data_IF_327073930771
#
_entry.id   IF_327073930771
#
_cell.length_a   1.000
_cell.length_b   1.000
_cell.length_c   1.000
_cell.angle_alpha   90.00
_cell.angle_beta   90.00
_cell.angle_gamma   90.00
#
_symmetry.space_group_name_H-M   'P 1'
#
loop_
_entity.id
_entity.type
_entity.pdbx_description
1 polymer ?
#
# COMPACT_ATOMS: atom_id res chain seq x y z
N UNK A 1 55.83 7.78 -22.93
CA UNK A 1 55.72 8.69 -21.87
C UNK A 1 54.57 9.43 -22.76
N UNK A 2 53.64 9.73 -23.30
CA UNK A 2 52.59 10.49 -23.70
C UNK A 2 52.81 11.62 -23.33
N UNK A 3 52.30 13.03 -24.08
CA UNK A 3 52.54 13.85 -23.73
C UNK A 3 51.03 14.41 -22.80
N UNK A 4 51.12 15.41 -21.73
CA UNK A 4 50.20 15.62 -20.60
C UNK A 4 48.78 16.03 -21.37
N UNK A 5 48.68 16.45 -22.49
CA UNK A 5 47.57 16.87 -23.55
C UNK A 5 47.24 16.04 -23.81
N UNK A 6 47.30 15.37 -24.63
CA UNK A 6 46.78 13.95 -25.35
C UNK A 6 46.35 12.96 -24.51
N UNK A 7 46.49 13.17 -23.06
CA UNK A 7 45.81 12.19 -21.81
C UNK A 7 44.81 12.97 -21.55
N UNK A 8 44.73 14.81 -21.16
CA UNK A 8 43.19 15.16 -21.26
C UNK A 8 42.43 14.95 -22.28
N UNK A 9 43.00 15.30 -23.54
CA UNK A 9 42.30 15.12 -25.01
C UNK A 9 41.10 13.37 -24.97
N UNK A 10 42.14 12.87 -24.26
CA UNK A 10 41.61 11.33 -24.21
C UNK A 10 40.77 10.98 -23.87
N UNK A 11 40.98 11.54 -22.42
CA UNK A 11 40.09 11.50 -21.36
C UNK A 11 38.81 11.99 -21.48
N UNK A 12 38.78 13.61 -22.39
CA UNK A 12 37.77 14.05 -22.28
C UNK A 12 36.64 13.17 -24.15
N UNK A 13 37.58 12.67 -24.79
CA UNK A 13 36.96 12.51 -25.29
C UNK A 13 36.05 10.38 -25.12
N UNK A 14 37.01 9.92 -24.35
CA UNK A 14 35.99 9.03 -23.66
C UNK A 14 35.28 9.32 -22.90
N UNK A 15 34.96 10.16 -22.07
CA UNK A 15 33.90 10.62 -21.41
C UNK A 15 32.95 11.46 -22.09
N UNK A 16 32.78 11.81 -23.43
CA UNK A 16 31.77 12.29 -23.93
C UNK A 16 31.49 11.33 -24.68
N UNK A 17 32.12 10.46 -24.94
CA UNK A 17 31.45 9.10 -26.07
C UNK A 17 30.85 8.24 -25.09
N UNK A 18 31.59 8.33 -23.68
CA UNK A 18 30.72 7.44 -22.54
C UNK A 18 29.12 8.12 -22.95
N UNK A 19 29.45 9.32 -22.47
CA UNK A 19 28.02 10.23 -22.25
C UNK A 19 27.28 10.44 -23.22
N UNK A 20 27.49 9.83 -24.78
CA UNK A 20 26.79 9.78 -25.48
C UNK A 20 25.94 8.37 -25.53
N UNK A 21 26.62 7.52 -25.33
CA UNK A 21 26.18 6.24 -25.45
C UNK A 21 25.04 6.05 -24.25
N UNK A 22 24.63 7.19 -23.01
CA UNK A 22 23.92 7.13 -22.09
C UNK A 22 22.28 7.97 -22.46
N UNK A 23 22.12 8.29 -23.38
CA UNK A 23 20.61 8.82 -24.43
C UNK A 23 20.11 7.39 -23.95
N UNK A 24 19.48 7.09 -23.12
CA UNK A 24 17.87 7.04 -22.99
C UNK A 24 16.93 7.07 -23.99
N UNK A 25 16.54 5.97 -25.17
CA UNK A 25 15.47 6.64 -25.90
C UNK A 25 13.98 7.43 -25.58
N UNK A 26 13.35 7.43 -26.09
CA UNK A 26 12.13 8.09 -25.24
C UNK A 26 11.43 7.10 -24.55
N UNK A 27 11.61 5.65 -25.43
CA UNK A 27 10.90 4.50 -24.67
C UNK A 27 11.25 4.16 -22.78
N UNK A 28 12.63 4.08 -23.27
CA UNK A 28 13.61 4.04 -22.18
C UNK A 28 13.38 4.96 -21.04
N UNK A 29 13.45 5.80 -21.11
CA UNK A 29 13.21 7.03 -20.28
C UNK A 29 11.57 6.76 -19.93
N UNK A 30 10.59 6.48 -20.74
CA UNK A 30 9.50 6.02 -19.84
C UNK A 30 9.40 5.10 -18.80
N UNK A 31 10.10 3.71 -19.50
CA UNK A 31 10.63 2.63 -18.45
C UNK A 31 11.40 2.86 -17.29
N UNK A 32 12.65 3.63 -17.32
CA UNK A 32 13.22 4.55 -16.18
C UNK A 32 11.83 5.03 -15.12
N UNK A 33 11.15 5.98 -15.24
CA UNK A 33 10.61 6.80 -14.75
C UNK A 33 9.12 5.83 -14.52
N UNK A 34 8.55 5.06 -15.13
CA UNK A 34 7.97 3.99 -14.54
C UNK A 34 8.13 2.94 -13.45
N UNK A 35 9.77 2.54 -13.65
CA UNK A 35 10.66 1.90 -12.68
C UNK A 35 11.16 2.91 -11.66
N UNK A 36 11.10 4.22 -11.64
CA UNK A 36 11.34 5.19 -10.71
C UNK A 36 10.20 5.04 -10.06
N UNK A 37 9.25 5.40 -10.44
CA UNK A 37 7.66 5.91 -9.91
C UNK A 37 7.31 4.25 -9.25
N UNK A 38 7.33 3.01 -9.68
CA UNK A 38 7.35 1.89 -8.59
C UNK A 38 8.12 1.60 -7.46
N UNK A 39 9.41 1.95 -7.86
CA UNK A 39 10.40 2.37 -6.79
C UNK A 39 10.15 3.16 -5.42
N UNK A 40 9.73 4.83 -6.13
CA UNK A 40 8.83 5.67 -5.35
C UNK A 40 8.24 5.47 -4.64
N UNK A 41 6.85 4.50 -5.23
CA UNK A 41 5.74 4.00 -4.55
C UNK A 41 6.28 2.94 -3.36
N UNK A 42 6.78 1.73 -3.85
CA UNK A 42 7.91 1.43 -2.87
C UNK A 42 8.15 1.49 -2.01
N UNK A 43 8.86 2.83 -2.33
CA UNK A 43 9.56 3.30 -0.66
C UNK A 43 9.09 3.93 0.00
N UNK A 44 8.22 4.86 -0.26
CA UNK A 44 7.09 6.05 0.46
C UNK A 44 6.06 4.59 1.37
N UNK A 45 5.87 3.47 0.39
CA UNK A 45 4.77 2.51 1.63
C UNK A 45 6.29 2.09 2.61
N UNK A 46 7.57 1.94 2.37
CA UNK A 46 8.54 1.68 3.56
C UNK A 46 8.63 2.39 4.10
N UNK A 47 8.58 3.92 4.04
CA UNK A 47 8.87 4.98 4.89
C UNK A 47 7.33 5.31 5.85
N UNK A 48 6.41 4.95 5.37
CA UNK A 48 5.73 5.11 5.76
C UNK A 48 5.57 3.98 7.33
N UNK A 49 6.50 3.19 6.89
CA UNK A 49 6.52 1.91 7.80
C UNK A 49 8.05 2.26 8.96
N UNK A 50 9.10 2.92 8.61
CA UNK A 50 10.15 3.22 8.73
C UNK A 50 10.80 4.45 10.19
N UNK A 51 9.88 4.21 10.46
CA UNK A 51 9.77 5.01 11.95
C UNK A 51 10.11 3.93 13.22
N UNK A 52 10.04 2.59 13.01
CA UNK A 52 10.99 1.65 13.41
C UNK A 52 11.62 1.03 12.88
N UNK A 53 13.41 1.07 13.81
CA UNK A 53 14.17 -0.08 13.51
C UNK A 53 15.32 0.79 13.80
N UNK A 54 15.92 0.77 14.45
CA UNK A 54 17.74 0.88 14.49
C UNK A 54 18.09 1.09 15.91
N UNK A 55 18.93 -0.12 16.35
CA UNK A 55 19.40 -0.46 17.57
C UNK A 55 19.07 -1.34 18.59
N UNK A 56 19.75 -3.06 17.67
CA UNK A 56 19.51 -4.23 18.57
C UNK A 56 18.80 -4.88 19.18
N UNK A 57 18.06 -5.88 17.92
CA UNK A 57 17.90 -7.32 18.85
C UNK A 57 16.55 -7.40 19.61
N UNK A 58 15.24 -7.53 19.26
CA UNK A 58 14.33 -7.97 19.18
C UNK A 58 13.08 -8.18 18.02
N UNK A 59 12.57 -9.13 18.22
CA UNK A 59 11.54 -9.59 16.97
C UNK A 59 10.32 -9.09 18.14
N UNK A 60 9.31 -7.82 17.24
CA UNK A 60 8.10 -7.69 17.53
C UNK A 60 7.15 -7.18 16.94
N UNK A 61 6.78 -8.00 16.17
CA UNK A 61 5.02 -7.69 14.98
C UNK A 61 4.19 -7.49 16.59
N UNK A 62 3.83 -6.23 16.60
CA UNK A 62 2.81 -6.15 17.39
C UNK A 62 1.33 -6.40 16.58
N UNK A 63 0.29 -7.09 17.12
CA UNK A 63 -0.90 -7.36 17.43
C UNK A 63 -1.22 -6.69 18.66
N UNK A 64 -2.26 -5.88 18.45
CA UNK A 64 -2.91 -6.52 19.72
C UNK A 64 -4.02 -5.93 18.98
N UNK A 65 -5.25 -7.15 19.45
CA UNK A 65 -6.81 -7.21 19.47
C UNK A 65 -6.98 -8.11 20.30
N UNK A 66 -7.57 -7.96 21.91
CA UNK A 66 -8.27 -8.98 22.38
C UNK A 66 -9.12 -7.74 23.31
N UNK A 67 -10.71 -7.52 22.90
CA UNK A 67 -11.18 -7.31 23.88
C UNK A 67 -12.71 -8.17 24.04
N UNK A 68 -12.39 -8.95 25.37
CA UNK A 68 -13.31 -10.02 25.67
C UNK A 68 -14.83 -8.98 25.69
N UNK A 69 -15.78 -9.81 24.63
CA UNK A 69 -17.56 -9.89 25.08
C UNK A 69 -17.68 -10.47 26.22
N UNK A 70 -18.83 -9.84 27.32
CA UNK A 70 -19.40 -10.93 28.03
C UNK A 70 -20.91 -9.91 27.75
N UNK A 71 -22.07 -10.42 27.15
CA UNK A 71 -23.31 -9.38 27.93
C UNK A 71 -23.89 -10.31 29.15
N UNK A 72 -25.19 -9.60 28.98
CA UNK A 72 -26.19 -9.49 30.06
C UNK A 72 -27.43 -9.07 29.71
N UNK A 73 -28.30 -8.89 28.79
CA UNK A 73 -29.96 -9.19 29.35
C UNK A 73 -30.76 -7.83 29.57
N UNK A 74 -31.73 -7.73 28.30
CA UNK A 74 -33.20 -7.88 28.74
C UNK A 74 -33.81 -6.41 28.78
N UNK A 75 -34.84 -6.06 28.06
CA UNK A 75 -36.39 -5.91 28.27
C UNK A 75 -37.21 -5.35 27.08
N UNK A 76 -37.90 -6.29 26.48
CA UNK A 76 -39.01 -5.96 26.63
C UNK A 76 -39.92 -4.31 26.08
N UNK A 77 -40.99 -4.85 24.77
CA UNK A 77 -41.58 -3.52 24.59
C UNK A 77 -42.32 -3.78 23.53
N UNK A 78 -43.38 -4.71 23.86
CA UNK A 78 -44.75 -5.26 22.90
C UNK A 78 -45.37 -4.15 22.41
N UNK A 79 -45.91 -3.72 21.45
CA UNK A 79 -47.36 -2.97 21.54
C UNK A 79 -48.24 -2.96 20.02
N UNK A 80 -49.00 -3.30 20.14
CA UNK A 80 -49.72 -4.06 18.78
C UNK A 80 -50.79 -3.13 17.97
N UNK A 81 -50.93 -3.20 16.62
CA UNK A 81 -51.83 -2.49 15.66
C UNK A 81 -52.83 -1.33 15.35
N UNK A 82 -53.11 -0.86 14.76
CA UNK A 82 -54.23 -0.03 14.41
C UNK A 82 -54.02 0.46 12.56
N UNK A 83 -55.15 -0.39 12.18
CA UNK A 83 -55.59 -0.81 10.57
C UNK A 83 -56.90 0.14 10.13
N UNK A 84 -56.83 0.69 9.32
CA UNK A 84 -58.18 1.03 8.55
C UNK A 84 -59.38 2.56 8.89
N UNK A 85 -58.77 3.78 8.15
CA UNK A 85 -60.29 3.64 7.54
C UNK A 85 -60.47 4.61 6.48
N UNK A 86 -60.84 3.84 4.98
CA UNK A 86 -61.15 4.93 3.97
C UNK A 86 -62.68 5.65 3.98
N UNK A 87 -63.09 6.50 3.13
CA UNK A 87 -63.29 5.57 1.45
C UNK A 87 -63.11 6.67 0.91
N UNK A 88 -62.59 6.53 -1.10
CA UNK A 88 -63.02 6.79 -2.00
C UNK A 88 -63.50 8.24 -2.52
N UNK A 89 -62.88 8.78 -3.52
CA UNK A 89 -63.60 9.49 -4.26
C UNK A 89 -62.85 9.36 -5.53
N UNK A 90 -63.40 8.72 -6.69
CA UNK A 90 -63.00 8.55 -8.24
C UNK A 90 -62.92 9.70 -9.03
N UNK A 91 -61.98 9.93 -9.60
CA UNK A 91 -61.74 10.29 -11.41
C UNK A 91 -60.23 10.15 -11.50
N UNK A 92 -59.97 9.84 -13.07
CA UNK A 92 -59.25 10.89 -13.82
C UNK A 92 -57.73 9.72 -14.07
N UNK A 93 -57.82 9.13 -14.88
CA UNK A 93 -56.59 8.12 -15.83
C UNK A 93 -56.06 9.39 -16.26
N UNK A 94 -54.60 9.16 -16.21
CA UNK A 94 -53.32 9.94 -16.99
C UNK A 94 -51.96 9.11 -16.52
N UNK A 95 -51.83 8.57 -17.86
CA UNK A 95 -50.29 7.40 -17.69
C UNK A 95 -49.06 8.79 -17.31
N UNK A 96 -48.98 9.03 -15.91
CA UNK A 96 -47.82 9.35 -15.08
C UNK A 96 -46.46 8.49 -16.24
N UNK A 97 -45.75 9.62 -16.70
CA UNK A 97 -44.10 8.74 -17.03
C UNK A 97 -43.41 8.63 -16.15
N UNK A 98 -42.96 7.83 -15.85
CA UNK A 98 -42.08 6.92 -14.44
C UNK A 98 -40.95 7.49 -15.26
N UNK A 99 -40.67 8.47 -13.83
CA UNK A 99 -38.87 9.21 -14.34
C UNK A 99 -38.29 7.91 -14.38
N UNK A 100 -37.85 7.48 -15.38
CA UNK A 100 -36.74 6.36 -15.61
C UNK A 100 -35.20 7.28 -14.99
N UNK A 101 -35.15 7.27 -14.18
CA UNK A 101 -33.56 7.49 -13.50
C UNK A 101 -32.52 6.66 -13.76
N UNK A 102 -31.91 6.52 -15.39
CA UNK A 102 -30.99 6.20 -15.83
C UNK A 102 -29.96 6.91 -15.38
N UNK A 103 -29.38 6.58 -13.83
CA UNK A 103 -28.15 6.76 -13.41
C UNK A 103 -27.47 5.50 -14.90
N UNK A 104 -26.65 7.10 -15.40
CA UNK A 104 -25.76 6.70 -16.48
C UNK A 104 -24.50 7.00 -15.83
N UNK A 105 -23.96 6.20 -14.59
CA UNK A 105 -23.11 6.38 -13.78
C UNK A 105 -21.36 6.15 -14.72
N UNK A 106 -20.84 6.99 -15.65
CA UNK A 106 -20.17 7.24 -16.00
C UNK A 106 -19.31 7.40 -14.64
N UNK A 107 -18.40 6.79 -14.93
CA UNK A 107 -17.16 7.05 -13.36
C UNK A 107 -16.60 8.65 -13.54
N UNK A 108 -17.05 8.98 -12.20
CA UNK A 108 -16.79 10.81 -11.96
C UNK A 108 -14.94 10.46 -12.21
N UNK A 109 -14.88 11.40 -12.87
CA UNK A 109 -13.14 11.85 -13.64
C UNK A 109 -13.21 13.00 -12.32
N UNK A 110 -11.78 13.39 -11.76
CA UNK A 110 -11.60 14.26 -10.97
C UNK A 110 -10.14 14.68 -11.93
N UNK A 111 -9.82 16.09 -12.31
CA UNK A 111 -8.57 16.29 -12.81
C UNK A 111 -7.83 16.39 -11.89
N UNK A 112 -6.47 16.64 -12.06
CA UNK A 112 -5.37 17.35 -11.70
C UNK A 112 -5.22 18.74 -10.76
N UNK A 113 -6.01 19.38 -11.96
CA UNK A 113 -6.59 21.05 -11.96
C UNK A 113 -7.22 20.95 -10.92
N UNK A 114 -8.19 20.18 -10.80
CA UNK A 114 -9.57 19.91 -9.74
C UNK A 114 -8.70 19.84 -8.37
N UNK A 115 -8.00 18.71 -8.13
CA UNK A 115 -7.09 18.43 -6.89
C UNK A 115 -6.05 19.38 -6.43
N UNK A 116 -5.67 20.32 -7.27
CA UNK A 116 -5.15 21.23 -7.21
C UNK A 116 -5.58 22.44 -6.63
N UNK A 117 -6.35 22.33 -7.52
CA UNK A 117 -7.36 23.78 -6.69
C UNK A 117 -8.06 23.86 -5.17
N UNK A 118 -8.74 22.66 -4.67
CA UNK A 118 -8.75 22.35 -3.61
C UNK A 118 -7.64 22.27 -2.62
N UNK A 119 -7.01 21.75 -2.94
CA UNK A 119 -5.48 21.76 -1.95
C UNK A 119 -5.40 23.27 -1.85
N UNK A 120 -5.02 23.88 -2.72
CA UNK A 120 -4.88 25.86 -2.98
C UNK A 120 -5.85 26.36 -1.94
N UNK A 121 -6.97 26.14 -2.06
CA UNK A 121 -8.39 26.65 -1.35
C UNK A 121 -7.80 26.44 0.10
N UNK A 122 -7.62 25.51 0.60
CA UNK A 122 -7.16 25.02 2.24
C UNK A 122 -6.14 25.24 2.66
N UNK A 123 -5.36 26.14 1.98
CA UNK A 123 -4.14 26.87 2.57
C UNK A 123 -4.56 27.97 3.25
N UNK A 124 -3.87 28.29 4.19
CA UNK A 124 -3.72 29.68 4.70
C UNK A 124 -3.11 30.79 3.93
N UNK A 125 -3.37 32.11 4.13
CA UNK A 125 -2.97 32.89 3.46
C UNK A 125 -1.33 33.13 3.16
N UNK A 126 -1.60 33.05 2.04
CA UNK A 126 0.24 33.53 1.21
C UNK A 126 0.30 32.58 -0.29
N UNK A 127 1.44 32.82 -0.85
CA UNK A 127 1.61 32.63 -2.63
C UNK A 127 1.80 31.44 -2.53
N UNK A 128 1.29 30.87 -3.72
CA UNK A 128 1.53 29.55 -4.16
C UNK A 128 1.85 29.39 -5.45
N UNK A 129 3.31 28.81 -5.48
CA UNK A 129 4.17 28.75 -6.85
C UNK A 129 4.23 26.77 -6.96
N UNK A 130 4.43 26.96 -8.36
CA UNK A 130 5.06 25.25 -9.11
C UNK A 130 4.11 24.36 -8.66
N UNK A 131 2.90 24.69 -8.70
CA UNK A 131 1.76 23.97 -8.51
C UNK A 131 1.39 22.84 -9.34
N UNK A 132 1.71 21.90 -8.43
CA UNK A 132 1.07 20.46 -9.65
C UNK A 132 -0.34 19.42 -9.01
N UNK A 133 -0.74 18.90 -9.66
CA UNK A 133 -2.11 18.02 -9.38
C UNK A 133 -1.94 16.47 -10.61
N UNK A 134 -2.23 16.12 -9.80
CA UNK A 134 -3.01 14.86 -10.01
C UNK A 134 -4.38 14.37 -10.17
N UNK A 135 -5.04 13.72 -11.33
CA UNK A 135 -6.54 13.52 -10.73
C UNK A 135 -6.64 11.82 -11.02
N UNK A 136 -7.52 11.52 -11.12
CA UNK A 136 -8.32 10.37 -11.11
C UNK A 136 -7.84 9.69 -13.01
N UNK A 137 -7.85 10.30 -14.02
CA UNK A 137 -7.42 10.12 -15.28
C UNK A 137 -5.75 9.99 -15.64
N UNK A 138 -5.25 10.09 -14.23
CA UNK A 138 -3.86 9.61 -15.18
C UNK A 138 -3.53 8.60 -14.78
N UNK A 139 -3.05 8.28 -16.22
CA UNK A 139 -2.57 6.65 -16.63
C UNK A 139 -1.69 5.84 -15.77
N UNK A 140 -0.48 6.71 -15.02
CA UNK A 140 0.35 5.94 -14.44
C UNK A 140 -0.30 5.44 -12.74
N UNK A 141 -1.40 5.95 -12.47
CA UNK A 141 -2.17 5.48 -10.91
C UNK A 141 -3.22 5.00 -10.96
N UNK A 142 -3.78 5.07 -12.83
CA UNK A 142 -5.36 4.25 -13.20
C UNK A 142 -6.44 4.65 -12.41
N UNK A 143 -6.21 5.94 -11.64
CA UNK A 143 -7.38 6.20 -10.65
C UNK A 143 -7.28 5.74 -9.35
N UNK A 144 -6.18 5.12 -9.14
CA UNK A 144 -5.55 4.82 -7.37
C UNK A 144 -4.74 5.55 -6.47
N UNK A 145 -5.24 6.94 -7.19
CA UNK A 145 -4.16 7.83 -6.60
C UNK A 145 -4.35 9.13 -7.16
N UNK A 146 -4.60 9.95 -6.31
CA UNK A 146 -4.82 11.64 -6.63
C UNK A 146 -3.51 12.61 -6.02
N UNK A 147 -3.19 13.31 -5.81
CA UNK A 147 -2.64 14.54 -5.60
C UNK A 147 -2.16 15.81 -6.14
N UNK A 148 -1.81 16.08 -4.81
CA UNK A 148 -1.07 17.81 -5.55
C UNK A 148 0.12 18.07 -4.47
N UNK A 149 0.72 19.23 -5.22
CA UNK A 149 1.94 19.43 -4.41
C UNK A 149 2.00 21.09 -5.11
N UNK A 150 2.35 22.34 -3.97
CA UNK A 150 3.01 23.36 -3.97
C UNK A 150 3.77 23.76 -3.70
N UNK A 151 4.80 24.99 -4.00
CA UNK A 151 5.67 25.43 -2.93
C UNK A 151 5.15 26.90 -2.07
N UNK A 152 4.88 26.83 -1.06
CA UNK A 152 4.29 28.09 -0.45
C UNK A 152 4.77 29.09 0.27
N UNK A 153 4.30 30.28 0.29
CA UNK A 153 5.19 31.09 1.01
C UNK A 153 4.40 31.83 1.20
N UNK A 154 4.50 32.25 3.25
CA UNK A 154 3.57 32.81 3.49
C UNK A 154 4.17 34.24 4.57
N UNK A 155 5.51 34.73 3.31
CA UNK A 155 6.53 35.48 3.69
C UNK A 155 7.22 35.54 4.64
N UNK A 156 7.34 34.14 4.89
CA UNK A 156 8.34 33.78 5.75
C UNK A 156 9.76 32.55 5.45
N UNK A 157 9.34 32.95 4.17
CA UNK A 157 10.39 31.95 3.33
C UNK A 157 9.60 30.39 2.55
N UNK A 158 10.09 29.75 1.43
CA UNK A 158 9.20 29.35 0.52
C UNK A 158 8.83 27.73 1.35
N UNK A 159 8.35 26.76 1.07
CA UNK A 159 8.13 25.29 1.73
C UNK A 159 7.66 24.86 0.50
N UNK A 160 7.75 23.56 0.21
CA UNK A 160 6.82 22.19 -0.37
C UNK A 160 5.68 21.69 0.39
N UNK A 161 4.79 21.74 0.23
CA UNK A 161 3.79 20.99 0.84
C UNK A 161 2.93 20.47 -0.24
N UNK A 162 2.55 19.33 0.07
CA UNK A 162 2.23 18.20 -0.59
C UNK A 162 1.50 17.11 0.00
N UNK A 163 -0.33 17.49 -1.23
CA UNK A 163 -1.21 15.95 -0.58
C UNK A 163 -1.02 15.23 -1.54
N UNK A 164 -1.49 13.54 -0.38
CA UNK A 164 -1.51 12.04 -1.67
C UNK A 164 -2.54 12.07 -1.19
N UNK A 165 -3.85 11.35 -1.75
CA UNK A 165 -5.57 10.69 -1.63
C UNK A 165 -5.42 8.92 -2.17
N UNK A 166 -5.24 8.15 -1.10
CA UNK A 166 -5.89 7.14 -1.61
C UNK A 166 -6.60 6.15 -1.34
N UNK A 167 -7.43 5.13 -1.08
CA UNK A 167 -8.59 4.90 -0.91
C UNK A 167 -8.34 3.42 -0.90
N UNK A 168 -8.26 2.24 0.73
CA UNK A 168 -8.13 1.38 1.02
C UNK A 168 -9.27 0.79 0.69
N UNK A 169 -9.54 -0.41 0.78
CA UNK A 169 -10.79 -1.50 0.80
C UNK A 169 -10.99 -1.71 2.97
N UNK A 170 -12.59 -1.97 2.75
CA UNK A 170 -12.44 -1.36 4.37
C UNK A 170 -11.79 -2.90 5.17
N UNK A 171 -11.39 -2.62 6.04
CA UNK A 171 -10.51 -3.62 6.88
C UNK A 171 -8.99 -3.53 6.47
N UNK A 172 -8.76 -2.85 5.24
CA UNK A 172 -7.31 -2.95 4.96
C UNK A 172 -6.87 -1.79 4.69
N UNK A 173 -7.20 -0.78 6.01
CA UNK A 173 -6.66 1.18 6.00
C UNK A 173 -5.03 0.63 6.49
N UNK A 174 -4.04 1.43 6.75
CA UNK A 174 -3.39 1.60 7.08
C UNK A 174 -3.23 1.97 8.85
N UNK A 175 -3.24 1.44 9.65
CA UNK A 175 -3.23 1.87 11.42
C UNK A 175 -2.61 3.23 11.64
N UNK A 176 -3.18 3.87 11.92
CA UNK A 176 -2.22 5.42 12.78
C UNK A 176 -1.64 4.97 14.04
N UNK A 177 -0.11 4.97 13.92
CA UNK A 177 0.49 4.61 15.11
C UNK A 177 1.96 5.53 14.78
N UNK A 178 2.34 6.31 16.38
CA UNK A 178 3.66 6.99 16.29
C UNK A 178 4.53 5.81 16.51
N UNK A 179 6.06 6.24 15.89
CA UNK A 179 7.47 5.61 16.56
C UNK A 179 7.10 5.44 18.07
N UNK A 180 7.66 4.25 18.54
CA UNK A 180 8.21 3.77 20.04
C UNK A 180 9.30 4.44 20.41
N UNK A 181 9.88 5.16 19.45
CA UNK A 181 11.47 5.26 19.96
C UNK A 181 11.67 6.64 19.02
N UNK A 182 11.41 7.93 19.41
CA UNK A 182 11.03 9.18 18.76
C UNK A 182 12.46 9.71 18.71
N UNK A 183 13.60 9.14 19.41
CA UNK A 183 14.90 9.77 19.15
C UNK A 183 15.47 9.20 18.08
N UNK A 184 15.37 7.75 17.83
CA UNK A 184 16.16 7.10 16.85
C UNK A 184 14.95 7.32 15.44
N UNK A 185 13.95 7.58 15.35
CA UNK A 185 13.05 8.20 13.88
C UNK A 185 13.14 9.55 13.93
N UNK A 186 14.15 10.58 14.82
CA UNK A 186 14.29 12.12 14.63
C UNK A 186 12.64 12.44 14.61
N UNK A 187 11.69 11.87 15.48
CA UNK A 187 10.49 12.68 15.53
C UNK A 187 10.38 13.68 16.89
N UNK A 188 10.12 14.74 16.80
CA UNK A 188 10.26 15.43 17.81
C UNK A 188 8.61 15.11 18.50
N UNK A 189 7.24 15.22 18.24
CA UNK A 189 6.17 15.17 18.27
C UNK A 189 5.59 14.18 17.55
N UNK A 190 4.32 13.08 18.15
CA UNK A 190 3.60 12.50 17.82
C UNK A 190 2.28 12.33 18.66
N UNK A 191 0.94 12.37 17.85
CA UNK A 191 0.31 12.08 18.44
C UNK A 191 -1.23 11.42 17.35
N UNK A 192 -1.90 10.41 17.95
CA UNK A 192 -2.86 9.32 17.11
C UNK A 192 -4.51 9.71 17.32
N UNK A 193 -5.27 10.54 17.19
CA UNK A 193 -6.90 10.69 17.98
C UNK A 193 -7.79 10.05 16.98
N UNK A 194 -8.12 9.11 17.18
CA UNK A 194 -10.07 9.13 16.75
C UNK A 194 -10.58 10.01 16.67
N UNK A 195 -11.51 10.48 15.72
CA UNK A 195 -12.41 11.49 15.37
C UNK A 195 -14.15 10.74 15.91
N UNK A 196 -14.69 11.86 15.86
CA UNK A 196 -16.01 11.91 15.83
C UNK A 196 -16.75 10.42 15.04
N UNK A 197 -16.49 10.66 13.42
CA UNK A 197 -16.84 9.81 12.56
C UNK A 197 -15.90 8.70 12.25
N UNK A 198 -15.38 8.21 13.38
CA UNK A 198 -14.36 6.88 13.02
C UNK A 198 -13.16 7.07 12.81
N UNK A 199 -12.64 7.96 12.15
CA UNK A 199 -11.44 8.32 11.59
C UNK A 199 -10.29 8.04 12.65
N UNK A 200 -9.15 8.11 12.22
CA UNK A 200 -7.62 8.10 12.78
C UNK A 200 -6.87 8.70 12.34
N UNK A 201 -6.42 10.20 12.87
CA UNK A 201 -5.78 11.08 12.48
C UNK A 201 -4.51 11.09 13.38
N UNK A 202 -3.26 10.95 12.53
CA UNK A 202 -2.01 10.86 13.35
C UNK A 202 -1.26 12.55 12.60
N UNK A 203 -1.06 13.32 13.65
CA UNK A 203 -0.16 14.52 13.37
C UNK A 203 1.30 14.01 14.20
N UNK A 204 2.36 14.61 13.73
CA UNK A 204 4.00 14.05 13.46
C UNK A 204 4.91 15.51 12.98
N UNK A 205 5.47 16.28 14.06
CA UNK A 205 6.44 16.70 14.25
C UNK A 205 7.87 16.09 14.12
N UNK A 206 8.61 16.65 13.05
CA UNK A 206 10.18 15.69 13.18
C UNK A 206 11.06 16.35 12.15
N UNK A 207 12.00 15.14 11.22
CA UNK A 207 12.87 15.68 10.66
C UNK A 207 12.51 14.68 9.03
N UNK A 208 12.88 14.77 7.98
CA UNK A 208 12.81 13.93 6.96
C UNK A 208 13.41 12.71 7.03
N UNK A 209 14.73 12.83 7.32
CA UNK A 209 15.84 11.95 7.69
C UNK A 209 16.64 11.48 8.83
N UNK A 210 15.32 9.82 9.24
CA UNK A 210 15.92 9.41 10.53
C UNK A 210 17.16 9.12 10.52
N UNK A 211 17.89 8.95 9.50
CA UNK A 211 19.52 8.94 9.64
C UNK A 211 20.76 9.96 9.96
N UNK A 212 20.21 11.26 10.10
CA UNK A 212 20.53 12.27 9.85
C UNK A 212 21.43 12.96 8.95
N UNK A 213 20.73 12.45 7.92
CA UNK A 213 22.36 12.63 6.48
C UNK A 213 21.47 14.41 6.39
N UNK A 214 20.31 14.83 7.02
CA UNK A 214 20.36 16.40 6.90
C UNK A 214 19.28 16.80 7.97
N UNK A 215 19.07 18.01 7.95
CA UNK A 215 18.18 18.14 9.31
C UNK A 215 16.84 19.11 9.08
N UNK A 216 16.66 19.06 7.85
CA UNK A 216 15.37 19.61 6.98
C UNK A 216 14.89 19.07 7.78
N UNK A 217 13.43 19.54 8.34
CA UNK A 217 12.08 19.40 9.34
C UNK A 217 10.85 18.99 7.94
N UNK A 218 9.98 18.13 8.56
CA UNK A 218 8.97 17.82 8.18
C UNK A 218 7.96 17.41 8.88
N UNK A 219 6.49 17.94 8.49
CA UNK A 219 5.72 18.12 9.37
C UNK A 219 4.29 17.34 8.56
N UNK A 220 3.96 16.03 9.21
CA UNK A 220 2.73 15.22 8.70
C UNK A 220 1.75 15.36 9.31
N UNK A 221 0.24 14.78 8.62
CA UNK A 221 -0.66 14.92 9.02
C UNK A 221 -1.43 13.39 7.94
N UNK A 222 -1.53 12.32 8.66
CA UNK A 222 -2.03 10.81 8.33
C UNK A 222 -3.90 11.16 8.92
N UNK A 223 -4.72 10.95 7.80
CA UNK A 223 -6.51 10.65 7.97
C UNK A 223 -6.30 9.52 7.44
N UNK A 224 -6.86 8.65 7.94
CA UNK A 224 -7.44 7.39 7.25
C UNK A 224 -9.04 7.27 8.61
N UNK A 225 -9.72 6.87 6.95
CA UNK A 225 -11.09 7.08 7.73
C UNK A 225 -12.01 5.36 7.72
N UNK A 226 -12.81 4.93 7.75
CA UNK A 226 -14.00 3.84 7.70
C UNK A 226 -14.29 4.20 6.65
N UNK A 227 -14.67 4.70 5.26
CA UNK A 227 -14.63 4.56 4.20
C UNK A 227 -13.32 4.57 3.31
N UNK A 228 -12.76 4.39 3.82
CA UNK A 228 -11.33 3.43 3.04
C UNK A 228 -10.19 4.93 2.66
N UNK A 229 -10.75 6.38 3.45
CA UNK A 229 -9.75 7.09 2.86
C UNK A 229 -8.56 6.97 3.38
N UNK A 230 -7.49 7.66 2.85
CA UNK A 230 -6.13 7.33 3.39
C UNK A 230 -5.60 8.74 3.02
N UNK A 231 -5.93 9.75 3.41
CA UNK A 231 -5.16 10.97 3.22
C UNK A 231 -4.22 11.25 4.11
N UNK A 232 -2.67 11.80 3.19
CA UNK A 232 -1.76 12.30 3.56
C UNK A 232 -0.85 13.23 3.39
N UNK A 233 -0.71 14.56 4.12
CA UNK A 233 -0.32 15.56 4.11
C UNK A 233 1.36 15.87 4.47
N UNK A 234 2.03 16.44 3.80
CA UNK A 234 3.47 16.40 3.95
C UNK A 234 3.89 18.15 3.54
N UNK A 235 4.55 18.56 4.74
CA UNK A 235 5.52 19.95 4.62
C UNK A 235 6.52 19.82 5.06
N UNK A 236 7.78 20.58 4.33
CA UNK A 236 8.84 20.43 4.83
C UNK A 236 9.28 22.20 5.01
N UNK A 237 10.43 22.42 5.57
CA UNK A 237 11.13 23.93 5.67
C UNK A 237 12.09 24.49 4.92
N UNK A 238 11.65 23.59 3.74
CA UNK A 238 12.57 23.62 2.49
C UNK A 238 11.62 23.73 1.28
N UNK A 239 11.79 24.85 -0.06
CA UNK A 239 11.04 24.31 -0.69
C UNK A 239 11.21 23.30 -2.10
N UNK A 240 11.88 22.13 -1.36
CA UNK A 240 11.45 21.07 -1.74
C UNK A 240 11.91 19.94 -0.92
N UNK A 241 11.56 18.34 -0.62
CA UNK A 241 12.13 17.53 0.25
C UNK A 241 13.41 17.03 0.11
N UNK A 242 14.14 17.29 -0.93
CA UNK A 242 15.30 16.76 -1.39
C UNK A 242 16.21 17.89 -2.18
N UNK A 243 17.25 17.91 -1.60
CA UNK A 243 18.33 18.65 -2.56
C UNK A 243 18.75 20.13 -2.57
N UNK A 244 17.16 20.69 -1.54
CA UNK A 244 17.16 22.06 -1.75
C UNK A 244 17.55 22.58 -0.42
N UNK A 245 18.15 23.87 -0.18
CA UNK A 245 18.65 24.30 1.25
C UNK A 245 17.35 24.80 2.06
N UNK A 246 17.32 24.40 2.86
CA UNK A 246 16.13 24.40 4.58
C UNK A 246 16.63 25.99 4.73
N UNK A 247 14.96 26.79 4.08
CA UNK A 247 14.44 28.41 3.72
C UNK A 247 13.93 28.72 4.83
N UNK A 248 13.54 28.01 6.18
CA UNK A 248 13.12 28.60 7.21
C UNK A 248 13.41 27.71 8.25
N UNK A 249 13.27 27.88 9.45
CA UNK A 249 13.21 27.44 10.63
C UNK A 249 12.61 25.99 10.89
N UNK A 250 11.44 26.51 10.34
CA UNK A 250 10.07 24.82 10.38
C UNK A 250 9.35 25.28 9.78
N UNK A 251 8.70 24.23 9.18
CA UNK A 251 7.44 24.33 8.00
C UNK A 251 6.31 25.30 8.58
N UNK A 252 5.43 25.52 7.63
CA UNK A 252 4.50 27.11 7.44
C UNK A 252 3.40 26.68 8.24
N UNK A 253 2.85 25.17 8.44
CA UNK A 253 1.29 25.45 8.89
C UNK A 253 1.35 24.64 9.80
N UNK A 254 0.21 25.13 10.89
CA UNK A 254 0.25 24.27 12.39
C UNK A 254 -0.36 23.23 12.41
N UNK A 255 -0.11 22.25 13.36
CA UNK A 255 -0.60 21.15 13.60
C UNK A 255 -2.62 21.50 13.18
N UNK A 256 -2.82 22.51 13.63
CA UNK A 256 -4.49 22.57 13.86
C UNK A 256 -4.38 22.94 12.17
N UNK A 257 -4.21 23.35 11.12
CA UNK A 257 -3.81 23.90 9.72
C UNK A 257 -3.62 22.41 9.27
N UNK A 258 -2.79 21.76 9.33
CA UNK A 258 -2.74 20.53 8.98
C UNK A 258 -3.91 19.83 9.41
N UNK A 259 -4.29 19.49 10.69
CA UNK A 259 -5.81 18.68 10.70
C UNK A 259 -6.68 19.10 10.04
N UNK A 260 -7.10 20.44 9.43
CA UNK A 260 -8.14 20.98 8.93
C UNK A 260 -8.13 20.77 7.48
N UNK A 261 -7.05 20.76 6.97
CA UNK A 261 -6.31 20.19 5.73
C UNK A 261 -7.07 18.80 5.29
N UNK A 262 -6.65 17.71 6.07
CA UNK A 262 -6.52 16.21 5.78
C UNK A 262 -8.31 15.87 5.94
N UNK A 263 -8.95 17.19 6.96
CA UNK A 263 -10.15 16.44 7.60
C UNK A 263 -11.45 17.15 6.11
N UNK A 264 -11.02 17.90 5.65
CA UNK A 264 -11.96 18.80 4.97
C UNK A 264 -12.79 18.25 4.28
N UNK A 265 -13.95 18.91 4.38
CA UNK A 265 -15.31 17.25 3.19
C UNK A 265 -15.16 18.06 1.91
N UNK A 266 -14.52 18.81 1.14
CA UNK A 266 -14.26 19.28 0.01
C UNK A 266 -13.55 17.73 -0.95
N UNK A 267 -12.48 16.88 0.32
CA UNK A 267 -11.82 15.60 -0.25
C UNK A 267 -12.71 14.67 -0.03
N UNK A 268 -14.40 15.10 0.20
CA UNK A 268 -15.35 13.58 0.12
C UNK A 268 -15.87 12.96 -1.43
N UNK A 269 -15.67 13.87 -2.45
CA UNK A 269 -16.20 14.29 -4.00
C UNK A 269 -15.08 13.19 -4.39
N UNK A 270 -13.88 13.10 -3.98
CA UNK A 270 -11.94 13.29 -4.92
C UNK A 270 -12.57 11.62 -3.97
N UNK A 271 -12.23 11.42 -2.98
CA UNK A 271 -12.64 10.02 -1.94
C UNK A 271 -13.31 8.88 -2.78
N UNK A 272 -14.35 9.55 -3.47
CA UNK A 272 -15.79 8.88 -4.24
C UNK A 272 -15.20 8.54 -5.47
N UNK A 273 -14.54 9.21 -6.15
CA UNK A 273 -14.33 9.03 -7.29
C UNK A 273 -12.47 8.25 -7.65
N UNK A 274 -11.51 8.25 -6.27
CA UNK A 274 -10.86 6.98 -6.26
C UNK A 274 -10.86 6.06 -6.16
N UNK A 275 -10.59 5.52 -7.00
CA UNK A 275 -10.35 3.46 -7.09
C UNK A 275 -9.53 3.55 -5.79
N UNK A 276 -9.96 2.11 -5.56
CA UNK A 276 -9.12 1.26 -4.14
C UNK A 276 -7.78 0.98 -4.83
N UNK A 277 -7.12 0.84 -3.94
CA UNK A 277 -5.62 0.61 -4.08
C UNK A 277 -5.11 -0.68 -3.93
N UNK A 278 -4.64 -0.74 -4.52
CA UNK A 278 -4.25 -2.67 -4.34
C UNK A 278 -5.09 -3.56 -4.61
N UNK A 279 -4.84 -4.88 -4.79
CA UNK A 279 -5.89 -6.39 -4.37
C UNK A 279 -6.58 -6.13 -3.87
N UNK A 280 -8.04 -6.73 -4.18
CA UNK A 280 -9.16 -6.69 -3.14
C UNK A 280 -8.98 -8.35 -2.78
N UNK A 281 -7.99 -7.89 -1.54
CA UNK A 281 -7.90 -9.21 -0.82
C UNK A 281 -8.96 -10.12 -0.26
N UNK A 282 -10.18 -9.76 -0.11
CA UNK A 282 -11.35 -10.36 0.21
C UNK A 282 -12.01 -10.78 -1.17
N UNK A 283 -11.80 -10.38 -2.33
CA UNK A 283 -11.84 -11.06 -3.88
C UNK A 283 -10.65 -12.42 -3.91
N UNK A 284 -9.57 -12.61 -3.70
CA UNK A 284 -8.72 -13.14 -3.33
C UNK A 284 -8.97 -14.33 -1.92
N UNK A 285 -9.63 -14.35 -1.28
CA UNK A 285 -9.54 -14.81 0.09
C UNK A 285 -9.66 -16.05 -0.35
N UNK A 286 -8.28 -17.25 0.31
CA UNK A 286 -8.51 -18.40 -0.29
C UNK A 286 -9.36 -19.28 0.81
N UNK A 287 -9.94 -18.58 1.83
CA UNK A 287 -11.42 -19.32 2.28
C UNK A 287 -10.72 -20.04 3.45
N UNK A 288 -9.24 -19.84 3.45
CA UNK A 288 -8.78 -20.76 4.71
C UNK A 288 -7.85 -19.55 5.85
N UNK A 289 -7.99 -19.85 7.08
CA UNK A 289 -7.44 -18.84 7.99
C UNK A 289 -5.82 -18.92 8.23
N UNK A 290 -5.07 -18.45 9.03
CA UNK A 290 -3.94 -18.71 8.84
C UNK A 290 -3.51 -19.94 9.69
N UNK A 291 -4.38 -20.47 10.82
CA UNK A 291 -4.32 -21.41 11.73
C UNK A 291 -4.62 -22.89 10.11
N UNK A 292 -5.58 -22.54 9.57
CA UNK A 292 -5.81 -23.79 8.50
C UNK A 292 -4.42 -24.14 7.98
N UNK A 293 -3.81 -23.14 7.10
CA UNK A 293 -2.74 -23.02 5.86
C UNK A 293 -1.85 -23.04 6.87
N UNK A 294 -1.60 -23.09 8.01
CA UNK A 294 -0.68 -23.78 8.97
C UNK A 294 -0.57 -25.67 9.27
N UNK A 295 -1.79 -26.00 9.48
CA UNK A 295 -2.33 -27.43 9.77
C UNK A 295 -2.08 -27.76 8.30
N UNK A 296 -2.54 -27.90 6.69
CA UNK A 296 -2.10 -28.02 5.46
C UNK A 296 -0.47 -27.90 5.67
N UNK A 297 0.06 -26.84 5.59
CA UNK A 297 1.42 -27.14 6.07
C UNK A 297 2.10 -28.21 6.31
N UNK A 298 1.68 -28.17 7.69
CA UNK A 298 2.03 -29.19 8.12
C UNK A 298 1.95 -30.82 8.52
N UNK A 299 0.66 -30.75 7.60
CA UNK A 299 0.61 -32.14 6.44
C UNK A 299 1.68 -32.44 5.33
N UNK A 300 2.44 -31.37 4.98
CA UNK A 300 2.54 -31.44 3.99
C UNK A 300 4.64 -31.38 3.96
N UNK A 301 4.83 -31.09 5.22
CA UNK A 301 6.25 -31.13 5.63
C UNK A 301 6.83 -32.73 5.45
N UNK A 302 8.15 -32.80 4.93
CA UNK A 302 8.74 -33.43 5.03
C UNK A 302 9.39 -34.47 6.57
N UNK A 303 9.19 -35.59 6.97
CA UNK A 303 9.58 -35.90 8.24
C UNK A 303 10.51 -35.98 8.71
N UNK A 304 10.49 -35.06 10.05
CA UNK A 304 11.45 -34.33 11.07
C UNK A 304 11.60 -32.87 10.65
N UNK A 305 10.47 -32.26 9.85
CA UNK A 305 10.96 -31.10 9.70
C UNK A 305 9.19 -30.48 10.15
N UNK A 306 9.81 -29.40 11.39
CA UNK A 306 8.45 -28.88 12.20
C UNK A 306 8.18 -27.44 12.12
N UNK A 307 6.85 -26.94 11.42
CA UNK A 307 6.36 -25.21 12.52
C UNK A 307 6.57 -25.28 13.77
N UNK A 308 7.63 -24.06 13.69
CA UNK A 308 8.03 -23.24 15.26
C UNK A 308 7.55 -22.32 15.76
N UNK A 309 7.08 -21.58 14.85
CA UNK A 309 6.91 -20.31 15.20
C UNK A 309 6.44 -19.94 13.73
N UNK A 310 5.14 -18.78 13.71
CA UNK A 310 4.87 -18.01 12.83
C UNK A 310 4.79 -16.52 12.85
N UNK A 311 4.43 -15.95 11.79
CA UNK A 311 4.24 -14.26 11.74
C UNK A 311 3.50 -13.79 10.44
N UNK A 312 2.99 -12.94 10.11
CA UNK A 312 2.54 -12.74 8.82
C UNK A 312 1.04 -11.95 9.04
N UNK A 313 0.76 -12.26 7.35
CA UNK A 313 -1.15 -11.90 7.73
C UNK A 313 -1.90 -12.49 6.92
N UNK A 314 -2.89 -12.43 6.81
CA UNK A 314 -4.12 -13.34 6.08
C UNK A 314 -3.89 -13.83 4.73
N UNK A 315 -2.80 -13.71 3.94
CA UNK A 315 -2.69 -13.95 2.45
C UNK A 315 -1.19 -14.80 2.58
N UNK A 316 -0.52 -13.92 3.13
CA UNK A 316 1.05 -14.30 3.45
C UNK A 316 1.41 -14.41 4.84
N UNK A 317 2.30 -15.69 4.82
CA UNK A 317 3.29 -15.95 6.00
C UNK A 317 4.08 -16.11 5.82
N UNK A 318 4.76 -15.80 6.97
CA UNK A 318 6.34 -16.57 7.32
C UNK A 318 6.13 -17.50 8.13
N UNK A 319 6.26 -19.02 8.15
CA UNK A 319 6.43 -20.07 9.07
C UNK A 319 8.23 -20.15 9.55
N UNK A 320 8.45 -20.23 10.52
CA UNK A 320 10.18 -20.72 11.32
C UNK A 320 9.95 -22.36 11.42
N UNK A 321 10.44 -22.80 10.84
CA UNK A 321 10.75 -24.40 10.23
C UNK A 321 11.95 -24.81 11.25
N UNK A 322 11.90 -25.76 11.82
CA UNK A 322 12.76 -26.69 12.64
C UNK A 322 13.39 -28.18 12.39
N UNK A 323 14.36 -28.60 12.20
CA UNK A 323 14.87 -29.96 11.67
C UNK A 323 16.15 -30.08 12.56
N UNK A 324 15.50 -30.80 13.68
CA UNK A 324 16.65 -30.87 14.66
C UNK A 324 17.36 -29.52 15.59
N UNK A 325 18.69 -29.79 15.52
CA UNK A 325 19.27 -28.39 15.51
C UNK A 325 19.44 -27.17 14.49
N UNK A 326 18.97 -27.61 13.85
CA UNK A 326 18.66 -26.87 12.50
C UNK A 326 17.29 -25.62 12.71
N UNK A 327 17.33 -24.72 11.85
CA UNK A 327 16.26 -23.49 11.39
C UNK A 327 16.29 -22.82 10.62
N UNK A 328 15.24 -22.86 9.99
CA UNK A 328 15.02 -21.79 8.44
C UNK A 328 13.64 -21.24 8.75
N UNK A 329 13.34 -20.82 7.24
CA UNK A 329 11.91 -20.05 7.22
C UNK A 329 11.24 -20.46 6.01
N UNK A 330 10.01 -20.05 6.22
CA UNK A 330 8.80 -20.40 4.74
C UNK A 330 8.16 -19.50 4.12
N UNK A 331 8.21 -18.70 3.50
CA UNK A 331 7.31 -17.93 3.07
C UNK A 331 5.82 -18.80 2.30
N UNK A 332 4.87 -18.87 2.86
CA UNK A 332 3.72 -19.03 2.37
C UNK A 332 2.82 -18.28 1.95
N UNK A 333 2.22 -17.87 0.64
CA UNK A 333 1.42 -17.31 0.20
C UNK A 333 -0.16 -18.39 -0.36
N UNK A 334 -1.03 -17.74 -0.33
CA UNK A 334 -2.15 -18.66 -0.85
C UNK A 334 -3.19 -17.83 -0.84
N UNK A 335 -3.45 -17.73 -2.22
CA UNK A 335 -4.47 -16.50 -2.71
C UNK A 335 -5.13 -17.20 -3.63
N UNK A 336 -6.75 -16.80 -3.94
CA UNK A 336 -7.85 -17.45 -5.11
C UNK A 336 -8.31 -16.41 -6.01
N UNK A 337 -7.73 -16.59 -7.42
CA UNK A 337 -7.97 -15.72 -7.82
C UNK A 337 -9.31 -15.81 -8.97
N UNK A 338 -9.85 -17.11 -8.57
CA UNK A 338 -11.09 -17.42 -9.38
C UNK A 338 -12.42 -16.24 -9.59
N UNK A 339 -12.41 -15.51 -8.49
CA UNK A 339 -13.29 -14.60 -8.52
C UNK A 339 -13.15 -12.90 -8.58
N UNK A 340 -11.85 -13.08 -8.90
CA UNK A 340 -11.24 -11.91 -9.23
C UNK A 340 -11.18 -11.14 -10.71
N UNK A 341 -11.32 -10.13 -10.29
CA UNK A 341 -12.03 -9.30 -12.23
C UNK A 341 -10.74 -9.34 -12.65
N UNK A 342 -9.95 -8.55 -11.92
CA UNK A 342 -8.42 -8.26 -12.46
C UNK A 342 -7.35 -9.91 -11.77
N UNK A 343 -7.32 -10.60 -12.62
CA UNK A 343 -6.56 -11.55 -13.24
C UNK A 343 -4.89 -11.66 -13.25
N UNK A 344 -4.26 -10.93 -12.61
CA UNK A 344 -2.79 -10.96 -12.93
C UNK A 344 -1.66 -11.93 -13.30
N UNK A 345 -2.00 -13.11 -12.16
CA UNK A 345 -1.74 -14.20 -12.21
C UNK A 345 -1.67 -14.95 -13.89
N UNK A 346 -3.55 -15.12 -13.93
CA UNK A 346 -3.37 -15.65 -15.91
C UNK A 346 -1.71 -15.32 -16.65
N UNK A 347 -1.91 -13.62 -16.47
CA UNK A 347 -0.48 -13.32 -17.37
C UNK A 347 1.10 -13.58 -16.85
N UNK A 348 1.19 -13.64 -15.50
CA UNK A 348 1.97 -14.56 -14.91
C UNK A 348 2.75 -15.86 -15.11
N UNK A 349 1.58 -16.34 -15.10
CA UNK A 349 1.80 -18.31 -15.44
C UNK A 349 1.95 -18.01 -17.50
N UNK A 350 1.93 -17.09 -17.57
CA UNK A 350 2.40 -17.23 -19.60
C UNK A 350 3.42 -18.38 -20.07
N UNK A 351 4.26 -18.55 -19.05
CA UNK A 351 5.43 -19.41 -19.52
C UNK A 351 5.51 -20.67 -18.25
N UNK A 352 4.18 -20.73 -17.91
CA UNK A 352 4.46 -21.77 -16.69
C UNK A 352 5.00 -23.22 -17.31
N UNK A 353 5.03 -24.12 -16.29
CA UNK A 353 5.03 -25.58 -17.07
C UNK A 353 4.18 -26.26 -16.48
N UNK A 354 2.41 -26.51 -17.45
CA UNK A 354 1.58 -26.90 -16.77
C UNK A 354 1.47 -29.00 -16.68
N UNK A 355 1.33 -29.06 -15.94
CA UNK A 355 1.65 -30.64 -15.30
C UNK A 355 -0.07 -31.26 -15.63
N UNK A 356 0.18 -33.07 -15.66
CA UNK A 356 -1.33 -33.57 -16.19
C UNK A 356 -3.21 -33.21 -15.43
N UNK A 357 -2.49 -32.47 -14.04
CA UNK A 357 -3.97 -32.45 -13.40
C UNK A 357 -4.31 -30.90 -13.60
N UNK A 358 -3.21 -29.97 -14.49
CA UNK A 358 -3.91 -28.90 -15.36
C UNK A 358 -3.22 -27.59 -13.85
N UNK A 359 -2.22 -28.45 -13.12
CA UNK A 359 -1.48 -26.94 -12.24
C UNK A 359 -0.52 -26.28 -13.18
N UNK A 360 -0.23 -24.99 -13.11
CA UNK A 360 0.72 -24.26 -13.70
C UNK A 360 1.70 -24.16 -12.99
N UNK A 361 2.69 -24.29 -12.90
CA UNK A 361 4.13 -24.16 -12.00
C UNK A 361 5.13 -23.08 -12.88
N UNK A 362 5.32 -22.53 -11.32
CA UNK A 362 6.93 -21.39 -11.82
C UNK A 362 7.69 -22.37 -10.73
N UNK A 363 9.20 -22.35 -10.88
CA UNK A 363 9.90 -22.18 -10.13
C UNK A 363 10.95 -20.96 -10.48
N UNK A 364 11.49 -20.01 -9.59
CA UNK A 364 11.88 -19.23 -9.44
C UNK A 364 13.34 -19.15 -8.33
N UNK A 365 14.39 -18.62 -8.72
CA UNK A 365 15.75 -18.75 -8.02
C UNK A 365 16.25 -20.15 -7.92
N UNK A 366 16.65 -20.40 -6.18
CA UNK A 366 17.57 -20.80 -6.20
C UNK A 366 19.17 -21.20 -6.67
N UNK A 367 19.93 -22.49 -6.00
CA UNK A 367 21.35 -22.18 -6.31
C UNK A 367 21.91 -22.21 -7.57
N UNK A 368 21.05 -22.23 -8.91
CA UNK A 368 21.70 -22.02 -10.12
C UNK A 368 21.10 -20.97 -10.55
N UNK A 369 20.54 -20.04 -10.01
CA UNK A 369 20.02 -18.82 -10.36
C UNK A 369 20.91 -17.82 -10.41
N UNK A 370 21.02 -17.23 -11.50
CA UNK A 370 22.08 -15.89 -11.70
C UNK A 370 21.99 -14.63 -10.89
N UNK A 371 21.14 -14.53 -10.15
CA UNK A 371 20.35 -13.22 -9.66
C UNK A 371 20.52 -13.36 -8.11
N UNK A 372 20.83 -14.95 -7.87
CA UNK A 372 20.42 -15.55 -6.05
C UNK A 372 19.81 -15.04 -5.34
N UNK A 373 18.36 -14.91 -6.44
CA UNK A 373 17.01 -15.31 -5.83
C UNK A 373 16.63 -16.88 -5.08
N UNK A 374 16.36 -15.79 -3.41
CA UNK A 374 15.88 -17.25 -2.91
C UNK A 374 14.54 -18.49 -3.35
N UNK A 375 15.13 -19.41 -3.47
CA UNK A 375 14.31 -20.54 -4.44
C UNK A 375 12.67 -20.22 -3.79
N UNK A 376 11.93 -20.40 -4.89
CA UNK A 376 10.47 -19.99 -5.07
C UNK A 376 10.06 -21.06 -5.91
N UNK A 377 8.93 -21.78 -4.90
CA UNK A 377 7.64 -22.06 -6.50
C UNK A 377 6.57 -21.16 -6.36
N UNK A 378 5.91 -21.59 -7.26
CA UNK A 378 4.60 -20.55 -7.75
C UNK A 378 3.58 -21.23 -8.25
N UNK A 379 2.30 -21.77 -7.57
CA UNK A 379 1.67 -22.63 -8.49
C UNK A 379 0.01 -22.24 -8.74
N UNK A 380 -0.69 -22.01 -9.35
CA UNK A 380 -1.62 -21.66 -9.81
C UNK A 380 -2.83 -23.28 -10.31
N UNK A 381 -3.87 -23.20 -9.60
CA UNK A 381 -4.25 -24.48 -9.36
C UNK A 381 -5.41 -24.24 -10.45
N UNK A 382 -6.10 -25.31 -10.92
CA UNK A 382 -7.25 -24.84 -12.01
C UNK A 382 -8.33 -24.35 -11.66
N UNK A 383 -8.50 -24.33 -10.35
CA UNK A 383 -9.67 -23.91 -9.37
C UNK A 383 -9.54 -22.19 -9.20
N UNK A 384 -8.37 -21.62 -9.91
CA UNK A 384 -7.97 -20.52 -9.25
C UNK A 384 -7.10 -20.12 -8.30
N UNK A 385 -7.02 -21.23 -7.55
CA UNK A 385 -6.06 -21.11 -6.29
C UNK A 385 -4.54 -20.86 -6.71
N UNK A 386 -3.90 -19.66 -6.23
CA UNK A 386 -2.51 -19.63 -6.36
C UNK A 386 -2.10 -20.09 -4.91
N UNK A 387 -1.05 -20.60 -4.95
CA UNK A 387 -0.17 -21.28 -3.84
C UNK A 387 1.59 -20.48 -4.24
N UNK A 388 2.29 -20.10 -3.38
CA UNK A 388 3.37 -19.49 -3.00
C UNK A 388 4.59 -20.22 -2.02
N UNK A 389 5.32 -21.17 -2.28
CA UNK A 389 6.35 -21.58 -1.11
C UNK A 389 7.13 -21.00 -1.41
N UNK A 390 8.02 -20.57 -0.47
CA UNK A 390 9.19 -19.47 -1.05
C UNK A 390 10.22 -20.01 0.37
N UNK A 391 11.54 -20.12 -0.10
CA UNK A 391 12.90 -20.46 1.14
C UNK A 391 12.19 -18.70 2.06
N UNK A 392 12.26 -19.05 3.34
CA UNK A 392 12.05 -17.35 4.26
C UNK A 392 13.42 -16.73 4.26
N UNK A 393 13.48 -15.35 4.63
CA UNK A 393 14.74 -14.66 4.56
C UNK A 393 15.37 -15.02 5.91
N UNK A 394 15.04 -15.91 7.32
CA UNK A 394 16.03 -16.51 7.93
C UNK A 394 16.35 -17.78 7.95
N UNK A 395 17.27 -18.39 8.47
CA UNK A 395 17.85 -19.59 8.83
C UNK A 395 18.30 -20.40 7.38
N UNK A 396 18.64 -21.60 7.48
CA UNK A 396 19.10 -22.12 6.22
C UNK A 396 17.77 -22.71 5.79
N UNK A 397 18.28 -22.94 4.21
CA UNK A 397 16.97 -23.90 3.63
C UNK A 397 16.93 -24.97 4.27
N UNK A 398 15.53 -25.18 4.85
CA UNK A 398 14.88 -26.81 4.97
C UNK A 398 14.66 -27.83 3.77
N UNK A 399 14.41 -26.88 2.61
CA UNK A 399 13.55 -27.76 1.84
C UNK A 399 13.97 -27.22 0.83
N UNK A 400 13.75 -28.66 -0.16
CA UNK A 400 13.93 -28.55 -1.60
C UNK A 400 13.12 -27.85 -2.81
N UNK A 401 13.51 -27.37 -3.80
CA UNK A 401 12.71 -27.17 -5.00
C UNK A 401 11.74 -28.22 -5.10
N UNK A 402 12.31 -29.62 -5.14
CA UNK A 402 10.65 -30.57 -5.15
C UNK A 402 9.83 -30.64 -4.03
N UNK A 403 10.15 -30.35 -2.72
CA UNK A 403 9.68 -30.42 -1.82
C UNK A 403 8.67 -28.95 -1.58
N UNK A 404 9.30 -27.92 -1.71
CA UNK A 404 8.51 -26.91 -2.31
C UNK A 404 7.66 -26.98 -3.44
N UNK A 405 7.63 -27.19 -4.12
CA UNK A 405 6.70 -27.77 -5.37
C UNK A 405 5.53 -28.58 -4.67
N UNK A 406 6.36 -29.83 -4.13
CA UNK A 406 4.94 -30.97 -3.67
C UNK A 406 3.91 -30.17 -2.84
N UNK A 407 4.73 -29.47 -1.73
CA UNK A 407 3.75 -27.99 -1.08
C UNK A 407 2.59 -27.19 -1.39
N UNK A 408 3.38 -26.80 -2.75
CA UNK A 408 2.58 -25.48 -3.58
C UNK A 408 1.45 -26.54 -4.50
N UNK A 409 1.44 -27.43 -4.91
CA UNK A 409 0.91 -28.25 -5.51
C UNK A 409 0.09 -29.14 -5.13
N UNK A 410 -0.17 -29.24 -3.74
CA UNK A 410 -1.12 -30.41 -2.92
C UNK A 410 -2.55 -29.28 -3.10
N UNK A 411 -3.53 -30.68 -3.30
CA UNK A 411 -4.81 -30.69 -3.58
C UNK A 411 -5.58 -30.13 -2.13
N UNK A 412 -4.42 -29.87 -0.68
CA UNK A 412 -5.27 -29.77 0.58
C UNK A 412 -5.79 -28.18 0.90
N UNK A 413 -5.17 -27.73 -0.25
CA UNK A 413 -4.95 -25.85 -0.09
C UNK A 413 -6.57 -25.65 -0.78
N UNK A 414 -7.16 -26.86 -0.90
CA UNK A 414 -8.99 -26.34 -1.66
C UNK A 414 -9.42 -25.95 -0.01
N UNK A 415 -10.35 -25.18 0.00
CA UNK A 415 -11.04 -24.99 0.77
C UNK A 415 -12.60 -25.65 0.95
N UNK A 416 -12.37 -26.54 2.58
CA UNK A 416 -13.23 -27.32 2.96
C UNK A 416 -14.75 -26.54 2.47
N UNK A 417 -15.53 -27.40 2.25
CA UNK A 417 -17.18 -26.41 1.42
C UNK A 417 -17.64 -26.49 2.99
#
# INVERSE_FOLDING_TARGET
MSEPKEFEDDLLYALTRTGEGFRAGQAEQADLVAGGYRRGRRRWRRRSTAAVVGGAAALALVGTGAVYLTGASGAKGAGTVSAASAPTTTAGAGPAATPTTVKSSAPTVITGDEVLATFQALLPKGETTDGKGRGTDDDRTGGTFVGADVVFDDGQGKSLVQIGIQKHRPNQGQPRSCPKDFKLARVDSCSVTTLPDGSQLMLQQGHEYSDGRADTKAWIASLSGPDGRDINLSEWNAPAEKGARDSRPNPPLTLDQLKAIVTDKSWDRTVAAVKFDGIDTDAIDPGLSLPDREAVLAGLLPPGVTVTDRSGSTLTATFRLGQGQEAGSLVLRVENWAKSVDNPAQQAFKDAVVLPDGNKVLVLGGPDSKDKQPLRVTVLHPDGMEVVAAQGPTGRQLLTAEQLKAIATSPAWKAKK
#
